data_IF_402562968863
#
_entry.id   IF_402562968863
#
_cell.length_a   1.000
_cell.length_b   1.000
_cell.length_c   1.000
_cell.angle_alpha   90.00
_cell.angle_beta   90.00
_cell.angle_gamma   90.00
#
_symmetry.space_group_name_H-M   'P 1'
#
loop_
_entity.id
_entity.type
_entity.pdbx_description
1 polymer ?
#
# COMPACT_ATOMS: atom_id res chain seq x y z
N UNK A 1 -0.04 -0.87 0.59
CA UNK A 1 -1.37 -1.53 -0.03
C UNK A 1 -1.56 -2.85 -1.00
N UNK A 2 -1.18 -3.69 -0.32
CA UNK A 2 -1.23 -5.23 -1.01
C UNK A 2 -1.46 -5.95 0.55
N UNK A 3 -1.25 -6.35 1.46
CA UNK A 3 -1.31 -6.42 2.48
C UNK A 3 -3.09 -6.87 3.09
N UNK A 4 -3.83 -5.81 2.77
CA UNK A 4 -5.37 -6.24 3.68
C UNK A 4 -5.82 -7.44 2.10
N UNK A 5 -5.39 -6.72 0.93
CA UNK A 5 -5.81 -8.04 -0.26
C UNK A 5 -5.26 -9.65 -0.52
N UNK A 6 -3.68 -9.55 0.47
CA UNK A 6 -3.40 -10.65 0.78
C UNK A 6 -3.83 -11.41 1.87
N UNK A 7 -4.36 -10.75 2.74
CA UNK A 7 -5.14 -10.95 3.55
C UNK A 7 -6.55 -11.76 3.04
N UNK A 8 -7.37 -10.66 2.57
CA UNK A 8 -8.74 -11.34 1.92
C UNK A 8 -8.36 -12.83 1.07
N UNK A 9 -7.71 -12.53 0.34
CA UNK A 9 -7.22 -13.89 -0.82
C UNK A 9 -7.25 -15.15 0.69
N UNK A 10 -6.65 -14.91 1.30
CA UNK A 10 -5.55 -16.09 2.37
C UNK A 10 -7.28 -16.30 3.54
N UNK A 11 -8.41 -15.51 3.44
CA UNK A 11 -9.49 -15.79 3.97
C UNK A 11 -10.67 -16.43 3.03
N UNK A 12 -10.48 -15.93 1.58
CA UNK A 12 -11.61 -16.63 0.71
C UNK A 12 -11.16 -17.38 -0.14
N UNK A 13 -10.02 -17.98 -0.34
CA UNK A 13 -9.13 -18.15 -1.53
C UNK A 13 -8.51 -19.51 -0.85
N UNK A 14 -9.02 -21.41 -0.87
CA UNK A 14 -8.35 -22.22 -0.21
C UNK A 14 -6.79 -22.13 -0.63
N UNK A 15 -5.94 -22.65 0.33
CA UNK A 15 -4.46 -22.77 0.44
C UNK A 15 -3.40 -23.51 -1.17
N UNK A 16 -4.21 -24.26 -2.14
CA UNK A 16 -3.77 -24.83 -2.64
C UNK A 16 -3.54 -23.55 -3.99
N UNK A 17 -4.71 -22.45 -4.12
CA UNK A 17 -5.31 -21.68 -5.22
C UNK A 17 -4.30 -20.31 -4.95
N UNK A 18 -3.83 -20.42 -3.37
CA UNK A 18 -3.88 -19.07 -3.28
C UNK A 18 -2.94 -18.39 -4.13
N UNK A 19 -1.34 -19.43 -4.15
CA UNK A 19 0.02 -18.93 -5.43
C UNK A 19 -1.04 -18.95 -6.75
N UNK A 20 -1.69 -19.22 -7.46
CA UNK A 20 -2.31 -18.66 -8.76
C UNK A 20 -2.84 -17.36 -8.24
N UNK A 21 -4.33 -17.29 -7.39
CA UNK A 21 -4.59 -15.73 -7.37
C UNK A 21 -3.51 -14.59 -6.96
N UNK A 22 -2.90 -14.91 -6.37
CA UNK A 22 -1.65 -13.93 -5.69
C UNK A 22 -0.73 -13.26 -7.24
N UNK A 23 -0.11 -14.94 -8.27
CA UNK A 23 0.02 -14.27 -9.26
C UNK A 23 -0.55 -13.31 -10.32
N UNK A 24 -2.31 -13.66 -10.47
CA UNK A 24 -3.11 -13.01 -11.00
C UNK A 24 -2.99 -11.28 -10.63
N UNK A 25 -2.72 -10.98 -9.66
CA UNK A 25 -2.80 -10.19 -8.70
C UNK A 25 -1.54 -9.10 -9.00
N UNK A 26 -0.43 -9.88 -8.77
CA UNK A 26 0.83 -9.42 -9.05
C UNK A 26 0.91 -8.74 -10.79
N UNK A 27 0.41 -9.39 -11.83
CA UNK A 27 0.41 -9.10 -13.07
C UNK A 27 -0.52 -7.62 -13.52
N UNK A 28 -2.09 -7.82 -13.17
CA UNK A 28 -2.76 -6.54 -12.51
C UNK A 28 -1.75 -5.58 -12.59
N UNK A 29 -1.67 -5.35 -11.37
CA UNK A 29 -0.37 -4.73 -10.09
C UNK A 29 1.15 -4.45 -11.32
N UNK A 30 1.41 -4.88 -11.69
CA UNK A 30 2.80 -4.54 -13.17
C UNK A 30 1.96 -4.24 -14.12
N UNK A 31 0.69 -4.85 -14.20
CA UNK A 31 0.38 -4.16 -16.27
C UNK A 31 -0.44 -2.52 -15.55
N UNK A 32 -0.66 -2.41 -14.42
CA UNK A 32 -1.28 -0.85 -14.14
C UNK A 32 -0.15 0.01 -13.67
N UNK A 33 0.97 -0.63 -13.25
CA UNK A 33 1.67 -0.02 -12.59
C UNK A 33 2.71 0.64 -13.70
N UNK A 34 3.21 -0.13 -14.78
CA UNK A 34 3.62 0.06 -16.14
C UNK A 34 2.90 0.81 -17.16
N UNK A 35 1.61 0.63 -17.43
CA UNK A 35 1.08 1.52 -17.95
C UNK A 35 0.87 2.55 -16.85
N UNK A 36 1.00 3.24 -16.12
CA UNK A 36 0.40 4.54 -15.29
C UNK A 36 1.40 5.60 -15.55
N UNK A 37 2.60 5.36 -15.47
CA UNK A 37 3.32 6.41 -16.19
C UNK A 37 3.70 7.15 -17.53
N UNK A 38 3.32 6.35 -18.54
CA UNK A 38 3.34 6.59 -20.34
C UNK A 38 1.79 7.91 -20.07
N UNK A 39 0.83 7.04 -19.59
CA UNK A 39 -0.64 7.65 -18.88
C UNK A 39 -0.25 8.38 -18.72
N UNK A 40 0.10 9.16 -17.54
CA UNK A 40 0.55 10.51 -16.68
C UNK A 40 1.06 11.27 -17.35
N UNK A 41 2.16 10.78 -18.24
CA UNK A 41 2.85 12.02 -19.17
C UNK A 41 1.95 12.00 -20.39
N UNK A 42 1.32 11.51 -20.82
CA UNK A 42 0.56 11.90 -22.18
C UNK A 42 -0.69 12.83 -21.08
N UNK A 43 -1.00 12.81 -20.30
CA UNK A 43 -2.25 13.59 -19.89
C UNK A 43 -1.32 14.93 -18.98
N UNK A 44 -0.03 14.56 -18.74
CA UNK A 44 0.39 16.11 -18.67
C UNK A 44 0.52 17.05 -19.28
N UNK A 45 0.98 16.29 -20.56
CA UNK A 45 1.50 16.97 -21.68
C UNK A 45 0.17 17.70 -22.80
N UNK A 46 -0.36 16.79 -22.72
CA UNK A 46 -1.62 17.54 -23.54
C UNK A 46 -2.90 18.10 -22.77
N UNK A 47 -3.77 18.08 -21.40
CA UNK A 47 -4.55 18.60 -21.28
C UNK A 47 -4.31 18.83 -19.65
N UNK A 48 -3.00 18.96 -18.84
CA UNK A 48 -2.08 19.23 -18.12
C UNK A 48 -2.23 18.20 -16.59
N UNK A 49 -0.97 18.38 -15.72
CA UNK A 49 -0.78 17.56 -14.98
C UNK A 49 -1.85 17.37 -13.99
N UNK A 50 -2.72 18.27 -13.43
CA UNK A 50 -3.98 17.71 -12.73
C UNK A 50 -4.86 16.83 -12.81
N UNK A 51 -5.03 16.74 -14.44
CA UNK A 51 -5.66 15.24 -14.92
C UNK A 51 -5.16 14.02 -14.72
N UNK A 52 -4.11 13.74 -14.77
CA UNK A 52 -2.83 12.54 -13.98
C UNK A 52 -3.86 11.97 -13.31
N UNK A 53 -4.28 13.33 -11.72
CA UNK A 53 -5.00 12.93 -10.47
C UNK A 53 -6.68 12.41 -10.50
N UNK A 54 -7.26 13.63 -11.52
CA UNK A 54 -8.34 13.37 -11.32
C UNK A 54 -9.51 12.41 -12.13
N UNK A 55 -8.54 11.63 -13.43
CA UNK A 55 -9.14 10.41 -13.62
C UNK A 55 -8.79 9.47 -12.62
N UNK A 56 -7.90 9.12 -11.92
CA UNK A 56 -7.69 8.34 -11.11
C UNK A 56 -9.11 8.17 -9.87
N UNK A 57 -9.71 9.25 -9.83
CA UNK A 57 -10.63 9.86 -9.07
C UNK A 57 -11.98 8.55 -9.05
N UNK A 58 -12.54 9.21 -10.30
CA UNK A 58 -13.49 8.05 -10.97
C UNK A 58 -13.58 6.30 -10.92
N UNK A 59 -11.79 6.17 -11.47
CA UNK A 59 -11.71 4.82 -11.53
C UNK A 59 -11.48 4.15 -10.00
N UNK A 60 -11.01 5.30 -8.99
CA UNK A 60 -11.01 4.65 -7.36
C UNK A 60 -12.50 4.75 -7.06
N UNK A 61 -13.25 5.52 -7.34
CA UNK A 61 -14.80 5.38 -6.79
C UNK A 61 -15.31 4.17 -6.73
N UNK A 62 -15.15 3.93 -8.53
CA UNK A 62 -16.09 2.87 -8.92
C UNK A 62 -15.39 1.39 -8.72
N UNK A 63 -13.94 1.34 -8.12
CA UNK A 63 -13.57 -0.04 -7.52
C UNK A 63 -14.33 -0.12 -6.43
N UNK A 64 -14.20 1.31 -5.63
CA UNK A 64 -14.35 1.39 -4.26
C UNK A 64 -16.04 0.71 -4.10
N UNK A 65 -16.84 1.32 -4.91
CA UNK A 65 -18.37 0.90 -5.13
C UNK A 65 -18.57 -0.95 -5.02
N UNK A 66 -17.77 -0.96 -6.30
CA UNK A 66 -18.19 -2.63 -6.52
C UNK A 66 -17.84 -3.40 -5.58
N UNK A 67 -16.92 -3.32 -4.97
CA UNK A 67 -16.35 -4.06 -3.35
C UNK A 67 -16.97 -3.43 -2.54
N UNK A 68 -17.36 -2.67 -2.22
CA UNK A 68 -18.66 -2.64 -1.16
C UNK A 68 -19.89 -3.53 -1.19
N UNK A 69 -20.20 -3.27 -2.79
CA UNK A 69 -21.70 -3.83 -3.02
C UNK A 69 -21.23 -5.78 -3.05
N UNK A 70 -20.11 -5.96 -4.00
CA UNK A 70 -20.05 -7.02 -3.87
C UNK A 70 -19.31 -7.93 -2.94
N UNK A 71 -17.90 -8.03 -2.24
CA UNK A 71 -17.32 -8.06 -1.04
C UNK A 71 -17.96 -8.81 0.20
N UNK A 72 -18.48 -10.08 0.24
CA UNK A 72 -18.73 -10.78 1.26
C UNK A 72 -17.45 -11.65 1.96
N UNK A 73 -17.39 -10.71 3.25
CA UNK A 73 -16.12 -11.51 4.46
C UNK A 73 -16.73 -12.30 5.10
N UNK A 74 -16.73 -13.99 5.48
CA UNK A 74 -17.22 -14.54 6.03
C UNK A 74 -16.11 -14.42 7.33
N UNK A 75 -16.89 -13.93 8.56
CA UNK A 75 -16.62 -13.59 9.44
C UNK A 75 -17.13 -13.33 10.64
N UNK A 76 -16.82 -13.50 12.41
CA UNK A 76 -17.91 -13.11 12.97
C UNK A 76 -17.72 -11.74 13.18
N UNK A 77 -18.72 -10.71 13.22
CA UNK A 77 -18.99 -9.31 13.57
C UNK A 77 -18.96 -9.46 15.15
N UNK A 78 -17.52 -9.64 15.90
CA UNK A 78 -17.56 -9.61 17.21
C UNK A 78 -17.29 -7.89 17.07
N UNK A 79 -18.77 -7.29 17.53
CA UNK A 79 -18.76 -5.17 17.36
C UNK A 79 -17.67 -4.58 18.50
N UNK A 80 -16.73 -5.60 19.49
CA UNK A 80 -15.97 -5.27 20.28
C UNK A 80 -14.83 -4.68 19.61
N UNK A 81 -14.91 -2.97 18.67
CA UNK A 81 -13.56 -2.47 18.69
C UNK A 81 -12.47 -3.02 19.26
N UNK A 82 -12.65 -2.25 20.46
CA UNK A 82 -12.22 -1.80 21.80
C UNK A 82 -11.08 -3.00 21.76
N UNK A 83 -11.14 -4.03 21.63
CA UNK A 83 -10.92 -5.53 21.93
C UNK A 83 -9.94 -6.09 20.65
N UNK A 84 -10.49 -5.47 19.77
CA UNK A 84 -9.54 -5.49 18.03
C UNK A 84 -8.67 -4.43 18.10
N UNK A 85 -8.37 -3.30 18.80
CA UNK A 85 -7.21 -2.78 18.96
C UNK A 85 -6.21 -2.69 19.96
N UNK A 86 -6.91 -3.42 21.00
CA UNK A 86 -5.86 -3.85 22.35
C UNK A 86 -4.94 -5.44 21.64
N UNK A 87 -5.17 -6.09 20.97
CA UNK A 87 -4.72 -6.76 19.73
C UNK A 87 -3.44 -6.58 19.10
N UNK A 88 -3.48 -5.21 19.16
CA UNK A 88 -2.32 -3.87 17.85
C UNK A 88 -1.39 -3.81 18.73
N UNK A 89 0.01 -4.50 18.59
CA UNK A 89 1.29 -4.36 19.05
C UNK A 89 1.96 -2.99 18.38
N UNK A 90 1.26 -1.85 19.32
CA UNK A 90 2.11 -0.53 19.44
C UNK A 90 3.63 -0.37 19.36
N UNK A 91 3.77 -1.22 20.53
CA UNK A 91 5.11 -1.23 21.02
C UNK A 91 5.80 -0.93 19.56
N UNK A 92 5.68 -2.61 19.72
CA UNK A 92 6.77 -2.95 18.28
C UNK A 92 6.78 -2.12 16.81
N UNK A 93 5.78 -1.89 16.39
CA UNK A 93 5.38 -0.64 15.02
C UNK A 93 5.87 0.51 15.67
N UNK A 94 6.07 1.27 16.97
CA UNK A 94 6.64 2.67 17.30
C UNK A 94 8.27 2.30 16.76
N UNK A 95 8.39 1.08 17.73
CA UNK A 95 10.25 0.76 17.68
C UNK A 95 10.47 0.71 16.14
N UNK A 96 9.40 -0.18 14.97
CA UNK A 96 10.15 -0.41 14.15
C UNK A 96 10.09 0.56 13.11
N UNK A 97 8.80 1.95 13.18
CA UNK A 97 9.44 3.17 12.60
C UNK A 97 10.24 3.89 13.19
N UNK A 98 10.65 4.06 14.38
CA UNK A 98 12.04 4.27 14.98
C UNK A 98 13.04 4.10 14.44
N UNK A 99 13.53 2.64 14.33
CA UNK A 99 14.50 2.11 13.49
C UNK A 99 14.42 2.64 12.35
N UNK A 100 13.57 2.34 11.47
CA UNK A 100 13.89 2.57 10.17
C UNK A 100 13.99 4.40 9.81
N UNK A 101 13.18 4.88 10.64
CA UNK A 101 13.89 6.63 10.45
C UNK A 101 14.95 6.67 10.61
N UNK A 102 15.40 5.80 11.91
CA UNK A 102 16.81 6.47 11.81
C UNK A 102 17.70 5.92 11.10
N UNK A 103 17.86 5.01 10.82
CA UNK A 103 18.56 4.24 9.88
C UNK A 103 18.33 5.40 8.07
N UNK A 104 17.27 5.18 8.04
CA UNK A 104 17.34 6.24 6.47
C UNK A 104 17.89 7.81 6.77
N UNK A 105 17.36 8.28 8.03
CA UNK A 105 18.41 9.56 8.37
C UNK A 105 19.91 9.21 8.27
N UNK A 106 20.10 8.12 8.73
CA UNK A 106 21.71 8.09 8.66
C UNK A 106 22.16 7.83 8.06
N UNK A 107 21.67 6.96 6.58
CA UNK A 107 22.03 7.22 5.15
C UNK A 107 22.39 7.65 4.11
N UNK A 108 20.95 8.83 4.82
CA UNK A 108 20.63 10.10 4.13
C UNK A 108 22.04 11.01 4.71
N UNK A 109 22.07 11.20 5.93
CA UNK A 109 23.24 11.96 5.94
C UNK A 109 24.66 11.46 5.87
N UNK A 110 25.00 10.17 6.34
CA UNK A 110 26.30 9.25 6.02
C UNK A 110 26.39 10.16 4.15
N UNK A 111 25.77 9.41 3.66
CA UNK A 111 26.08 9.92 1.99
C UNK A 111 26.25 11.81 1.30
N UNK A 112 25.33 12.06 2.52
CA UNK A 112 25.05 13.32 1.61
C UNK A 112 25.80 14.67 2.51
N UNK A 113 27.11 14.23 3.87
CA UNK A 113 27.07 15.11 4.42
C UNK A 113 28.67 14.10 4.73
N UNK A 114 29.15 13.33 5.72
CA UNK A 114 29.95 12.62 6.03
C UNK A 114 29.66 11.26 6.92
N UNK A 115 30.13 10.08 6.67
CA UNK A 115 29.87 9.16 8.03
C UNK A 115 31.16 9.28 9.08
N UNK A 116 31.66 10.11 8.70
CA UNK A 116 32.78 10.42 10.04
C UNK A 116 33.23 11.43 10.75
N UNK A 117 32.01 12.48 10.35
CA UNK A 117 32.70 13.58 11.12
C UNK A 117 30.88 13.73 12.25
N UNK A 118 31.44 13.93 13.24
CA UNK A 118 30.47 14.37 14.19
C UNK A 118 29.52 15.39 13.34
N UNK A 119 28.06 15.36 13.41
CA UNK A 119 27.20 16.97 13.74
C UNK A 119 27.88 17.63 14.71
N UNK A 120 28.84 18.82 14.88
CA UNK A 120 28.52 19.76 15.99
C UNK A 120 28.62 21.02 15.55
N UNK A 121 27.21 21.31 15.50
CA UNK A 121 26.83 22.60 15.40
C UNK A 121 27.64 23.50 16.00
#
# INVERSE_FOLDING_TARGET
>A
MTTVVSILISDLVPLRDRGLWQGIINIIYATGSGIGAPLGGILADYIGWRWAFIVQAPICLLAFLFVTFSLHVPGPDSGDWIAKLKRIDFLGATVLVGAVLGISVGLDRGSNVSWTIPETY
#
